data_IF_503482727508
#
_entry.id   IF_503482727508
#
_cell.length_a   1.000
_cell.length_b   1.000
_cell.length_c   1.000
_cell.angle_alpha   90.00
_cell.angle_beta   90.00
_cell.angle_gamma   90.00
#
_symmetry.space_group_name_H-M   'P 1'
#
loop_
_entity.id
_entity.type
_entity.pdbx_description
1 polymer ?
#
# COMPACT_ATOMS: atom_id res chain seq x y z
N UNK A 1 -21.91 -4.69 -34.51
CA UNK A 1 -20.79 -4.70 -33.63
C UNK A 1 -21.17 -4.36 -32.30
N UNK A 2 -20.22 -5.02 -31.64
CA UNK A 2 -19.91 -5.03 -29.96
C UNK A 2 -19.13 -4.48 -30.14
N UNK A 3 -18.73 -2.98 -29.22
CA UNK A 3 -18.05 -2.15 -28.94
C UNK A 3 -17.03 -2.93 -27.77
N UNK A 4 -15.67 -3.60 -28.67
CA UNK A 4 -14.89 -3.97 -27.30
C UNK A 4 -14.67 -3.12 -26.53
N UNK A 5 -14.92 -3.81 -24.85
CA UNK A 5 -15.15 -3.11 -23.82
C UNK A 5 -13.21 -2.46 -23.44
N UNK A 6 -12.64 -1.64 -23.85
CA UNK A 6 -11.26 -1.60 -23.70
C UNK A 6 -10.30 -2.63 -22.73
N UNK A 7 -9.88 -3.30 -22.62
CA UNK A 7 -8.93 -3.89 -21.49
C UNK A 7 -8.31 -2.91 -20.53
N UNK A 8 -8.94 -3.59 -19.10
CA UNK A 8 -8.76 -3.07 -18.05
C UNK A 8 -7.15 -1.79 -17.91
N UNK A 9 -6.42 -2.32 -18.54
CA UNK A 9 -4.93 -1.80 -18.47
C UNK A 9 -4.54 -0.49 -19.60
N UNK A 10 -5.69 -0.87 -20.41
CA UNK A 10 -6.01 0.57 -21.37
C UNK A 10 -6.37 1.56 -20.45
N UNK A 11 -7.05 1.50 -18.97
CA UNK A 11 -7.24 2.82 -18.08
C UNK A 11 -6.44 3.34 -17.63
N UNK A 12 -5.15 2.87 -17.74
CA UNK A 12 -3.64 3.89 -17.73
C UNK A 12 -3.12 4.69 -18.45
N UNK A 13 -3.66 4.51 -19.49
CA UNK A 13 -3.13 5.64 -19.95
C UNK A 13 -4.46 7.08 -20.36
N UNK A 14 -4.04 7.76 -19.38
CA UNK A 14 -4.58 9.41 -19.04
C UNK A 14 -4.68 10.27 -19.89
N UNK A 15 -3.90 10.42 -21.18
CA UNK A 15 -3.79 10.94 -21.99
C UNK A 15 -3.86 10.35 -23.12
N UNK A 16 -5.68 9.85 -23.43
CA UNK A 16 -5.78 9.13 -24.83
C UNK A 16 -5.94 9.96 -26.24
N UNK A 17 -5.65 11.23 -26.63
CA UNK A 17 -5.06 11.89 -27.64
C UNK A 17 -3.70 12.35 -27.56
N UNK A 18 -2.71 11.49 -26.76
CA UNK A 18 -1.26 12.35 -26.63
C UNK A 18 -1.05 13.59 -26.56
N UNK A 19 -2.27 14.34 -26.45
CA UNK A 19 -1.62 15.72 -26.56
C UNK A 19 -0.65 16.02 -25.33
N UNK A 20 -0.21 15.85 -24.41
CA UNK A 20 0.25 15.39 -23.70
C UNK A 20 -0.33 16.54 -21.94
N UNK A 21 -1.41 16.61 -22.29
CA UNK A 21 -2.33 16.86 -21.02
C UNK A 21 -3.70 16.18 -21.02
N UNK A 22 -3.58 15.17 -19.47
CA UNK A 22 -4.29 14.55 -18.75
C UNK A 22 -5.71 14.34 -19.11
N UNK A 23 -6.93 13.95 -19.74
CA UNK A 23 -7.72 13.85 -20.04
C UNK A 23 -8.73 14.63 -18.98
N UNK A 24 -8.69 14.28 -17.99
CA UNK A 24 -9.01 14.39 -16.64
C UNK A 24 -9.21 16.16 -15.95
N UNK A 25 -7.91 17.27 -16.87
CA UNK A 25 -8.07 18.19 -16.72
C UNK A 25 -8.58 18.48 -17.47
N UNK A 26 -8.49 18.42 -18.96
CA UNK A 26 -9.26 18.93 -20.61
C UNK A 26 -10.85 18.71 -19.97
N UNK A 27 -11.02 17.66 -19.06
CA UNK A 27 -12.67 18.01 -18.76
C UNK A 27 -13.24 19.28 -17.45
N UNK A 28 -12.14 19.21 -16.94
CA UNK A 28 -12.18 19.93 -15.92
C UNK A 28 -12.26 21.82 -16.34
N UNK A 29 -11.66 21.97 -17.76
CA UNK A 29 -10.73 23.22 -18.37
C UNK A 29 -12.38 23.53 -19.28
N UNK A 30 -12.83 22.81 -19.49
CA UNK A 30 -14.62 22.42 -20.07
C UNK A 30 -15.74 22.43 -19.69
N UNK A 31 -15.26 22.85 -17.91
CA UNK A 31 -16.76 22.51 -17.19
C UNK A 31 -17.21 21.69 -17.20
N UNK A 32 -16.69 20.41 -17.38
CA UNK A 32 -17.36 19.22 -17.09
C UNK A 32 -17.11 18.33 -15.64
N UNK A 33 -18.34 17.93 -15.11
CA UNK A 33 -17.58 17.75 -13.56
C UNK A 33 -17.29 16.87 -13.16
N UNK A 34 -16.77 17.18 -12.52
CA UNK A 34 -16.21 16.21 -10.94
C UNK A 34 -15.92 14.95 -11.12
N UNK A 35 -16.81 14.22 -11.89
CA UNK A 35 -16.86 12.32 -11.83
C UNK A 35 -15.50 11.77 -12.14
N UNK A 36 -14.46 12.48 -12.72
CA UNK A 36 -13.30 11.84 -13.25
C UNK A 36 -12.10 12.83 -12.52
N UNK A 37 -12.08 13.88 -11.33
CA UNK A 37 -11.07 13.83 -11.12
C UNK A 37 -10.85 13.01 -9.72
N UNK A 38 -9.79 12.89 -9.28
CA UNK A 38 -9.31 12.42 -8.17
C UNK A 38 -8.77 13.72 -6.90
N UNK A 39 -8.42 14.90 -7.06
CA UNK A 39 -8.27 15.68 -6.37
C UNK A 39 -8.93 16.83 -6.95
N UNK A 40 -9.59 17.59 -7.76
CA UNK A 40 -10.69 18.87 -7.98
C UNK A 40 -11.14 18.95 -6.69
N UNK A 41 -10.92 20.34 -5.94
CA UNK A 41 -11.60 21.02 -5.07
C UNK A 41 -12.00 22.30 -5.72
N UNK A 42 -13.77 22.48 -5.50
CA UNK A 42 -14.28 23.77 -5.42
C UNK A 42 -14.24 24.68 -4.05
N UNK A 43 -13.97 25.72 -4.33
CA UNK A 43 -13.50 26.33 -3.71
C UNK A 43 -14.95 27.53 -2.44
N UNK A 44 -15.07 28.03 -1.37
CA UNK A 44 -16.15 29.04 -1.46
C UNK A 44 -16.48 29.74 -2.29
N UNK A 45 -15.09 30.53 -2.87
CA UNK A 45 -15.52 31.51 -3.50
C UNK A 45 -15.65 31.28 -5.11
N UNK A 46 -15.92 29.85 -5.06
CA UNK A 46 -16.25 29.08 -6.67
C UNK A 46 -14.73 28.85 -7.54
N UNK A 47 -13.59 29.13 -7.59
CA UNK A 47 -12.82 28.77 -7.77
C UNK A 47 -12.52 27.02 -7.98
N UNK A 48 -12.43 26.36 -8.82
CA UNK A 48 -11.61 24.89 -8.83
C UNK A 48 -10.06 25.01 -8.96
N UNK A 49 -9.79 23.94 -7.77
CA UNK A 49 -8.34 23.85 -7.89
C UNK A 49 -8.04 22.36 -8.11
N UNK A 50 -6.63 22.09 -8.29
CA UNK A 50 -6.65 20.53 -8.57
C UNK A 50 -5.06 20.52 -8.28
N UNK A 51 -4.21 19.00 -8.11
CA UNK A 51 -3.00 19.04 -7.86
C UNK A 51 -2.66 17.98 -8.77
N UNK A 52 -1.55 18.39 -9.37
CA UNK A 52 -1.10 18.48 -10.33
C UNK A 52 0.42 17.86 -10.32
N UNK A 53 1.01 17.54 -11.64
CA UNK A 53 2.34 16.92 -11.86
C UNK A 53 2.53 17.58 -13.26
N UNK A 54 3.68 18.93 -13.72
CA UNK A 54 4.37 19.15 -14.65
C UNK A 54 5.71 18.49 -15.08
N UNK A 55 5.67 17.69 -16.24
CA UNK A 55 6.73 17.24 -16.94
C UNK A 55 7.00 18.09 -18.00
N UNK A 56 8.47 18.04 -17.77
CA UNK A 56 9.16 19.03 -18.77
C UNK A 56 10.11 18.33 -19.78
N UNK A 57 10.30 18.94 -21.09
CA UNK A 57 11.56 18.20 -21.45
C UNK A 57 12.98 18.27 -21.51
N UNK A 58 13.22 18.87 -20.38
CA UNK A 58 14.51 19.06 -19.89
C UNK A 58 14.64 19.65 -18.11
N UNK A 59 15.44 19.02 -17.36
CA UNK A 59 15.36 19.31 -15.62
C UNK A 59 15.28 21.12 -15.69
N UNK A 60 13.84 21.05 -15.39
CA UNK A 60 13.22 23.09 -15.13
C UNK A 60 14.37 23.77 -14.14
N UNK A 61 15.05 24.58 -14.85
CA UNK A 61 15.76 25.37 -13.96
C UNK A 61 15.24 26.94 -13.09
N UNK A 62 15.86 27.00 -12.63
CA UNK A 62 14.94 28.61 -11.78
C UNK A 62 13.95 29.55 -12.27
N UNK A 63 14.72 29.96 -14.10
CA UNK A 63 13.86 30.55 -15.12
C UNK A 63 12.67 29.62 -15.20
N UNK A 64 12.40 28.51 -15.28
CA UNK A 64 11.39 27.95 -15.63
C UNK A 64 10.23 27.93 -14.43
N UNK A 65 10.84 27.28 -12.79
CA UNK A 65 10.15 27.07 -11.93
C UNK A 65 9.88 28.81 -11.72
N UNK A 66 10.33 30.05 -11.91
CA UNK A 66 9.89 31.31 -11.43
C UNK A 66 8.98 31.25 -12.85
N UNK A 67 8.61 31.16 -13.88
CA UNK A 67 7.54 31.52 -14.74
C UNK A 67 6.20 30.59 -14.41
N UNK A 68 6.60 29.40 -13.95
CA UNK A 68 5.47 28.88 -12.96
C UNK A 68 4.63 29.07 -12.49
N UNK A 69 5.59 29.83 -11.35
CA UNK A 69 5.17 30.13 -10.35
C UNK A 69 4.22 31.65 -10.38
N UNK A 70 4.67 31.99 -11.48
CA UNK A 70 4.66 33.33 -12.32
C UNK A 70 2.86 33.24 -12.68
N UNK A 71 2.83 32.46 -13.55
CA UNK A 71 1.49 31.78 -14.20
C UNK A 71 0.71 31.66 -12.88
N UNK A 72 0.72 30.56 -12.01
CA UNK A 72 0.25 30.35 -10.87
C UNK A 72 -0.64 31.40 -9.75
N UNK A 73 0.31 32.30 -9.49
CA UNK A 73 -0.47 33.50 -8.97
C UNK A 73 -0.76 34.20 -9.91
N UNK A 74 -0.68 34.89 -10.81
CA UNK A 74 -1.50 35.19 -11.96
C UNK A 74 -2.86 34.91 -11.95
N UNK A 75 -3.36 33.08 -11.74
CA UNK A 75 -4.29 32.70 -11.65
C UNK A 75 -5.05 32.95 -9.98
N UNK A 76 -4.22 33.14 -8.80
CA UNK A 76 -5.26 33.41 -7.89
C UNK A 76 -4.14 31.97 -6.84
N UNK A 77 -3.01 31.50 -7.07
CA UNK A 77 -2.33 30.34 -6.73
C UNK A 77 -1.96 31.39 -5.33
N UNK A 78 -2.15 30.68 -4.06
CA UNK A 78 -1.20 30.97 -2.67
C UNK A 78 -0.37 30.17 -2.78
N UNK A 79 0.84 30.67 -2.09
CA UNK A 79 2.46 29.87 -1.63
C UNK A 79 2.03 29.36 -0.39
N UNK A 80 1.30 30.39 0.43
CA UNK A 80 0.93 29.74 1.93
C UNK A 80 0.23 28.63 1.92
N UNK A 81 0.56 27.33 2.42
CA UNK A 81 -0.35 26.37 2.35
C UNK A 81 -0.58 25.57 1.16
N UNK A 82 0.70 25.74 0.32
CA UNK A 82 0.43 24.96 -0.93
C UNK A 82 1.50 24.29 -1.11
N UNK A 83 1.43 23.47 -1.80
CA UNK A 83 3.04 22.89 -2.35
C UNK A 83 3.30 23.41 -3.50
N UNK A 84 4.93 23.51 -3.85
CA UNK A 84 5.21 23.26 -4.77
C UNK A 84 6.94 23.18 -4.91
N UNK A 85 7.00 21.61 -5.56
CA UNK A 85 7.81 21.06 -5.54
C UNK A 85 9.24 20.26 -6.60
N UNK A 86 9.93 21.41 -6.87
CA UNK A 86 10.81 20.56 -8.29
C UNK A 86 11.18 19.56 -7.60
N UNK A 87 11.22 18.37 -8.68
CA UNK A 87 11.98 16.76 -7.95
C UNK A 87 13.04 17.00 -8.75
N UNK A 88 13.72 16.30 -7.62
CA UNK A 88 15.57 16.72 -8.07
C UNK A 88 16.10 15.66 -9.14
N UNK A 89 15.87 14.38 -9.10
CA UNK A 89 16.08 13.40 -9.78
C UNK A 89 15.15 13.19 -10.97
N UNK A 90 14.06 13.55 -11.37
CA UNK A 90 12.95 13.90 -12.81
C UNK A 90 12.77 14.92 -13.23
N UNK A 91 12.69 15.31 -14.30
CA UNK A 91 12.15 16.65 -15.27
C UNK A 91 10.80 17.14 -14.74
N UNK A 92 10.44 17.04 -13.72
CA UNK A 92 8.64 17.44 -13.31
C UNK A 92 8.91 18.23 -11.91
N UNK A 93 7.64 19.00 -11.90
CA UNK A 93 7.58 19.67 -10.67
C UNK A 93 5.68 19.42 -10.02
N UNK A 94 5.53 19.20 -8.73
CA UNK A 94 4.49 18.84 -8.31
C UNK A 94 3.87 19.55 -7.47
N UNK A 95 2.56 20.17 -7.95
CA UNK A 95 2.22 21.03 -7.45
C UNK A 95 0.70 21.16 -6.75
N UNK A 96 -0.02 21.48 -5.52
CA UNK A 96 -1.39 21.46 -5.48
C UNK A 96 -1.86 22.73 -5.13
N UNK A 97 -3.05 22.53 -5.04
CA UNK A 97 -3.95 23.73 -4.86
C UNK A 97 -4.13 24.57 -6.29
N UNK A 98 -3.86 23.65 -7.40
CA UNK A 98 -3.55 24.70 -8.82
C UNK A 98 -4.87 24.98 -9.63
N UNK A 99 -4.84 26.55 -9.57
CA UNK A 99 -6.35 26.99 -10.42
C UNK A 99 -6.35 26.15 -11.76
N UNK A 100 -7.48 25.40 -11.82
CA UNK A 100 -8.30 25.26 -12.77
C UNK A 100 -7.29 25.67 -14.50
N UNK A 101 -8.07 27.40 -14.12
CA UNK A 101 -7.89 28.45 -14.91
C UNK A 101 -6.57 28.98 -15.68
N UNK A 102 -5.44 28.13 -14.79
CA UNK A 102 -3.73 28.43 -15.48
C UNK A 102 -3.61 27.04 -16.25
N UNK A 103 -3.88 26.00 -16.39
CA UNK A 103 -3.81 24.85 -16.81
C UNK A 103 -3.61 25.06 -17.93
N UNK A 104 -4.10 25.58 -19.01
CA UNK A 104 -3.74 25.66 -20.52
C UNK A 104 -2.38 26.79 -20.75
N UNK A 105 -2.45 27.69 -19.80
CA UNK A 105 -0.98 28.84 -19.57
C UNK A 105 -0.17 27.91 -19.49
N UNK A 106 0.32 27.24 -18.52
CA UNK A 106 1.17 26.29 -17.82
C UNK A 106 1.47 25.32 -18.78
N UNK A 107 0.23 24.38 -19.66
CA UNK A 107 0.85 24.03 -21.14
C UNK A 107 1.48 24.06 -21.94
N UNK A 108 1.17 25.82 -22.30
CA UNK A 108 1.95 26.73 -23.35
C UNK A 108 3.37 27.16 -23.05
N UNK A 109 3.84 26.56 -22.06
CA UNK A 109 5.19 27.27 -21.16
C UNK A 109 6.04 26.29 -21.93
N UNK A 110 7.08 26.98 -22.73
CA UNK A 110 8.00 26.47 -23.14
C UNK A 110 8.51 25.07 -22.03
N UNK A 111 8.78 24.17 -23.08
CA UNK A 111 9.36 23.12 -22.44
C UNK A 111 8.77 21.87 -21.45
N UNK A 112 7.30 22.37 -21.28
CA UNK A 112 6.26 21.40 -21.07
C UNK A 112 5.58 20.81 -21.90
N UNK A 113 5.69 19.34 -21.51
CA UNK A 113 5.25 18.45 -22.30
C UNK A 113 4.24 17.48 -21.81
N UNK A 114 4.28 17.61 -20.73
CA UNK A 114 3.26 16.89 -20.08
C UNK A 114 2.71 17.40 -18.67
N UNK A 115 0.96 17.23 -18.60
CA UNK A 115 0.40 17.95 -17.39
C UNK A 115 0.06 16.35 -16.73
N UNK A 116 0.07 16.30 -15.95
CA UNK A 116 -1.04 15.18 -15.30
C UNK A 116 -1.77 15.33 -13.89
N UNK A 117 -3.12 15.06 -13.44
CA UNK A 117 -3.80 15.09 -12.12
C UNK A 117 -2.80 13.91 -11.73
N UNK A 118 -2.78 14.86 -10.38
CA UNK A 118 -1.98 13.89 -9.02
C UNK A 118 -2.80 12.45 -8.12
N UNK A 119 -2.76 11.23 -8.71
CA UNK A 119 -3.46 10.23 -8.33
C UNK A 119 -3.56 10.05 -6.46
N UNK A 120 -4.76 10.45 -5.61
CA UNK A 120 -4.79 9.53 -4.80
C UNK A 120 -4.34 8.50 -4.63
N UNK A 121 -3.33 8.59 -3.53
CA UNK A 121 -2.50 7.28 -2.96
C UNK A 121 -3.43 6.54 -2.14
N UNK A 122 -4.32 5.29 -2.44
CA UNK A 122 -5.03 4.45 -1.74
C UNK A 122 -4.19 3.30 -1.70
N UNK A 123 -4.42 2.64 -0.69
CA UNK A 123 -3.85 1.09 -0.15
C UNK A 123 -4.30 0.09 -1.19
N UNK A 124 -3.53 0.00 -2.07
CA UNK A 124 -3.99 -0.79 -3.32
C UNK A 124 -4.09 -2.38 -2.77
N UNK A 125 -4.04 -3.15 -1.44
CA UNK A 125 -4.04 -3.90 -1.05
C UNK A 125 -5.90 -4.60 -1.90
N UNK A 126 -6.74 -4.10 -1.61
CA UNK A 126 -7.82 -4.38 -1.98
C UNK A 126 -8.13 -4.15 -3.55
N UNK A 127 -7.42 -3.96 -4.50
CA UNK A 127 -7.14 -4.03 -5.62
C UNK A 127 -6.47 -4.80 -6.19
N UNK A 128 -5.23 -5.73 -5.44
CA UNK A 128 -4.39 -6.31 -5.67
C UNK A 128 -5.11 -7.31 -5.78
N UNK A 129 -5.89 -7.84 -4.36
CA UNK A 129 -6.76 -9.29 -4.23
C UNK A 129 -7.57 -9.27 -5.18
N UNK A 130 -8.31 -8.32 -5.71
CA UNK A 130 -9.20 -8.53 -6.86
C UNK A 130 -8.48 -8.85 -8.03
N UNK A 131 -7.67 -7.73 -8.16
CA UNK A 131 -6.70 -7.91 -9.55
C UNK A 131 -6.02 -9.85 -9.91
N UNK A 132 -6.13 -10.36 -8.95
CA UNK A 132 -5.23 -11.58 -8.68
C UNK A 132 -6.73 -12.67 -8.16
N UNK A 133 -8.02 -12.28 -8.66
CA UNK A 133 -9.38 -13.65 -8.44
C UNK A 133 -9.09 -13.48 -6.80
N UNK A 134 -8.66 -13.18 -6.05
CA UNK A 134 -8.90 -13.47 -4.50
C UNK A 134 -10.31 -13.29 -4.13
N UNK A 135 -10.34 -11.83 -4.03
CA UNK A 135 -11.95 -11.26 -4.13
C UNK A 135 -12.81 -10.84 -5.20
N UNK A 136 -13.64 -10.97 -5.00
CA UNK A 136 -15.00 -10.30 -6.14
C UNK A 136 -14.63 -9.29 -6.63
N UNK A 137 -14.45 -8.92 -8.04
CA UNK A 137 -14.52 -7.51 -8.52
C UNK A 137 -15.69 -7.08 -9.76
N UNK A 138 -16.01 -6.65 -10.16
CA UNK A 138 -16.56 -5.92 -11.32
C UNK A 138 -16.13 -6.73 -12.59
N UNK A 139 -15.02 -7.35 -12.59
CA UNK A 139 -14.62 -8.04 -13.86
C UNK A 139 -14.81 -9.60 -13.49
N UNK A 140 -14.63 -9.92 -12.50
CA UNK A 140 -14.79 -11.35 -11.75
C UNK A 140 -15.99 -11.68 -11.25
N UNK A 141 -17.04 -12.48 -11.25
CA UNK A 141 -18.04 -13.15 -10.56
C UNK A 141 -17.84 -14.38 -9.64
N UNK A 142 -16.81 -15.00 -9.75
CA UNK A 142 -16.33 -15.81 -8.84
C UNK A 142 -14.84 -15.96 -8.34
N UNK A 143 -14.48 -15.76 -7.28
CA UNK A 143 -13.17 -16.14 -6.69
C UNK A 143 -12.81 -17.19 -5.70
N UNK A 144 -11.66 -17.24 -5.29
CA UNK A 144 -10.53 -18.09 -4.67
C UNK A 144 -11.96 -18.16 -3.45
N UNK A 145 -12.08 -16.26 -3.05
CA UNK A 145 -12.84 -16.31 -2.03
C UNK A 145 -14.28 -17.15 -1.75
N UNK A 146 -15.33 -16.84 -2.58
CA UNK A 146 -16.81 -17.74 -3.01
C UNK A 146 -16.02 -19.06 -2.88
N UNK A 147 -15.27 -19.66 -3.35
CA UNK A 147 -15.02 -21.05 -2.98
C UNK A 147 -14.71 -21.31 -1.72
N UNK A 148 -14.30 -20.57 -0.93
CA UNK A 148 -13.96 -20.65 0.54
C UNK A 148 -12.78 -20.59 0.70
N UNK A 149 -11.55 -20.09 -0.41
CA UNK A 149 -10.16 -20.37 -0.30
C UNK A 149 -9.88 -19.01 0.37
N UNK A 150 -9.71 -19.16 1.88
CA UNK A 150 -9.38 -17.56 2.58
C UNK A 150 -8.16 -17.60 3.37
N UNK A 151 -7.70 -19.08 3.29
CA UNK A 151 -5.78 -19.64 3.80
C UNK A 151 -6.88 -19.91 5.55
N UNK A 152 -7.78 -20.05 5.67
CA UNK A 152 -7.82 -20.71 6.91
C UNK A 152 -7.41 -22.55 6.99
N UNK A 153 -6.66 -22.76 8.32
CA UNK A 153 -6.18 -23.93 8.03
C UNK A 153 -4.41 -23.63 7.74
N UNK A 154 -4.15 -22.69 6.91
CA UNK A 154 -2.48 -22.61 7.22
C UNK A 154 -1.64 -21.56 8.15
N UNK A 155 -0.68 -22.11 8.19
CA UNK A 155 0.19 -21.34 8.77
C UNK A 155 0.95 -20.74 8.28
N UNK A 156 1.65 -19.33 8.15
CA UNK A 156 2.27 -18.50 7.72
C UNK A 156 3.33 -17.87 8.61
N UNK A 157 4.57 -18.05 8.05
CA UNK A 157 5.76 -17.56 8.36
C UNK A 157 6.31 -16.10 8.01
N UNK A 158 6.13 -15.23 8.74
CA UNK A 158 6.74 -14.03 8.17
C UNK A 158 8.15 -13.65 8.78
N UNK A 159 9.01 -13.82 7.77
CA UNK A 159 10.57 -13.44 7.91
C UNK A 159 10.60 -12.50 7.86
N UNK A 160 10.97 -11.11 8.62
CA UNK A 160 11.45 -9.87 8.43
C UNK A 160 11.32 -8.79 9.82
N UNK A 161 11.25 -7.50 9.40
CA UNK A 161 11.71 -6.97 10.85
C UNK A 161 10.86 -6.92 12.02
N UNK A 162 10.43 -8.36 12.05
CA UNK A 162 9.06 -8.29 13.45
C UNK A 162 8.03 -8.32 12.38
N UNK A 163 6.94 -8.64 13.32
CA UNK A 163 5.42 -8.20 13.11
C UNK A 163 4.47 -7.30 14.40
N UNK A 164 4.23 -6.46 14.92
CA UNK A 164 3.01 -6.08 15.76
C UNK A 164 1.58 -6.79 15.54
N UNK A 165 1.66 -7.48 15.95
CA UNK A 165 0.80 -8.76 16.05
C UNK A 165 -0.49 -8.28 17.15
N UNK A 166 -0.44 -6.87 17.25
CA UNK A 166 -1.56 -5.94 17.91
C UNK A 166 -1.89 -5.35 16.80
N UNK A 167 -1.76 -5.44 15.88
CA UNK A 167 -2.26 -4.27 14.89
C UNK A 167 -3.25 -5.00 14.49
N UNK A 168 -4.13 -3.65 14.26
CA UNK A 168 -6.08 -4.33 14.60
C UNK A 168 -6.47 -4.88 13.19
N UNK A 169 -5.28 -5.10 11.90
CA UNK A 169 -5.26 -5.29 10.61
C UNK A 169 -5.10 -6.50 10.91
N UNK A 170 -4.65 -6.93 11.78
CA UNK A 170 -3.57 -8.79 11.83
C UNK A 170 -4.46 -9.46 12.82
N UNK A 171 -5.77 -8.47 13.49
CA UNK A 171 -6.61 -9.49 14.55
C UNK A 171 -7.45 -10.83 13.92
N UNK A 172 -7.73 -11.82 14.61
CA UNK A 172 -8.52 -12.88 14.03
C UNK A 172 -10.03 -12.01 13.54
N UNK A 173 -10.80 -12.91 13.02
CA UNK A 173 -12.57 -13.16 12.34
C UNK A 173 -13.16 -12.99 13.51
N UNK A 174 -13.01 -13.38 14.66
CA UNK A 174 -13.39 -14.09 15.97
C UNK A 174 -13.47 -13.21 16.90
N UNK A 175 -12.30 -12.49 17.04
CA UNK A 175 -12.45 -11.23 17.85
C UNK A 175 -13.13 -9.50 17.63
N UNK A 176 -13.41 -9.68 18.88
CA UNK A 176 -14.42 -8.27 18.81
C UNK A 176 -13.96 -7.36 19.21
N UNK A 177 -12.24 -7.16 19.60
CA UNK A 177 -11.95 -5.72 20.60
C UNK A 177 -10.79 -5.70 19.49
N UNK A 178 -10.00 -5.99 18.55
CA UNK A 178 -9.31 -5.39 17.98
C UNK A 178 -7.81 -5.27 18.60
N UNK A 179 -7.58 -6.18 18.94
CA UNK A 179 -6.46 -5.98 20.07
C UNK A 179 -5.26 -7.44 19.82
N UNK A 180 -5.74 -8.29 19.04
CA UNK A 180 -5.06 -9.53 18.42
C UNK A 180 -4.42 -10.03 19.85
N UNK A 181 -4.86 -9.78 21.40
CA UNK A 181 -4.31 -10.66 22.35
C UNK A 181 -5.45 -11.04 22.87
N UNK A 182 -4.92 -12.67 23.15
CA UNK A 182 -5.55 -13.74 23.95
C UNK A 182 -6.09 -12.90 25.41
N UNK A 183 -7.38 -13.09 25.16
CA UNK A 183 -8.11 -12.53 26.48
C UNK A 183 -8.59 -13.43 26.43
N UNK A 184 -9.39 -13.67 27.85
CA UNK A 184 -10.55 -14.88 28.19
C UNK A 184 -11.95 -14.72 27.70
N UNK A 185 -12.32 -14.10 26.74
CA UNK A 185 -13.44 -13.77 25.45
C UNK A 185 -13.21 -13.80 24.40
N UNK A 186 -11.98 -14.39 23.78
CA UNK A 186 -11.68 -14.46 22.54
C UNK A 186 -11.48 -16.28 22.81
N UNK A 187 -12.56 -16.49 21.60
CA UNK A 187 -13.40 -17.54 21.68
C UNK A 187 -12.32 -18.42 21.06
N UNK A 188 -11.35 -18.54 20.70
CA UNK A 188 -10.40 -19.81 20.17
C UNK A 188 -8.86 -19.28 19.46
N UNK A 189 -8.41 -18.93 18.16
CA UNK A 189 -7.41 -19.17 18.34
C UNK A 189 -6.85 -18.04 17.64
N UNK A 190 -5.86 -17.02 18.77
CA UNK A 190 -5.33 -15.19 18.29
C UNK A 190 -4.59 -15.94 16.69
N UNK A 191 -4.79 -15.14 15.91
CA UNK A 191 -3.94 -15.28 14.73
C UNK A 191 -2.98 -15.60 14.72
N UNK A 192 -1.98 -14.73 15.76
CA UNK A 192 -0.65 -14.81 16.14
C UNK A 192 -0.39 -16.21 16.91
N UNK A 193 0.27 -16.75 16.50
CA UNK A 193 0.65 -18.45 17.33
C UNK A 193 1.73 -18.30 18.23
N UNK A 194 3.02 -17.92 17.42
CA UNK A 194 4.74 -18.24 17.98
C UNK A 194 5.40 -16.72 17.11
N UNK A 195 5.85 -16.90 17.90
CA UNK A 195 7.29 -15.62 17.31
C UNK A 195 9.04 -16.45 17.34
N UNK A 196 9.67 -15.70 16.94
CA UNK A 196 11.34 -16.21 17.08
C UNK A 196 11.93 -14.34 16.98
N UNK A 197 12.99 -14.21 17.49
CA UNK A 197 13.73 -13.09 17.31
C UNK A 197 15.37 -13.61 17.06
N UNK A 198 15.49 -14.08 15.21
CA UNK A 198 16.57 -14.19 14.41
C UNK A 198 17.94 -13.31 15.06
N UNK A 199 17.68 -12.15 14.87
CA UNK A 199 18.85 -11.25 15.45
C UNK A 199 19.27 -11.41 17.04
N UNK A 200 19.02 -11.40 17.99
CA UNK A 200 19.29 -12.09 19.18
C UNK A 200 20.34 -13.69 18.63
N UNK A 201 21.58 -13.24 19.63
CA UNK A 201 22.22 -14.11 19.85
C UNK A 201 21.81 -14.81 21.21
N UNK A 202 21.02 -14.38 22.01
CA UNK A 202 20.69 -15.02 23.04
C UNK A 202 19.73 -16.44 22.43
N UNK A 203 20.23 -17.60 23.14
CA UNK A 203 19.49 -18.86 22.34
C UNK A 203 17.76 -19.23 22.61
N UNK A 204 17.80 -18.49 23.78
CA UNK A 204 16.06 -18.39 24.23
C UNK A 204 15.02 -17.38 23.31
N UNK A 205 15.51 -16.67 22.24
CA UNK A 205 14.40 -16.03 21.94
C UNK A 205 13.99 -16.76 20.91
N UNK A 206 14.47 -17.68 20.46
CA UNK A 206 13.47 -18.65 19.82
C UNK A 206 13.79 -20.02 19.45
N UNK A 207 13.69 -20.44 20.95
CA UNK A 207 13.36 -21.89 21.64
C UNK A 207 11.84 -21.87 22.01
N UNK A 208 11.43 -21.41 22.14
CA UNK A 208 10.27 -21.55 23.45
C UNK A 208 8.61 -21.09 22.80
N UNK A 209 8.55 -20.27 21.70
CA UNK A 209 7.45 -20.50 20.56
C UNK A 209 6.65 -19.35 20.66
N UNK A 210 7.06 -18.77 22.20
CA UNK A 210 6.00 -18.16 22.73
C UNK A 210 6.33 -16.54 23.05
N UNK A 211 7.81 -16.13 21.82
CA UNK A 211 8.41 -14.85 22.14
C UNK A 211 7.70 -14.30 21.15
N UNK A 212 7.32 -12.69 21.41
CA UNK A 212 6.92 -12.09 20.44
C UNK A 212 7.69 -11.13 20.13
N UNK A 213 8.60 -10.93 18.75
CA UNK A 213 9.89 -10.05 18.38
C UNK A 213 9.25 -9.00 18.44
N UNK A 214 8.16 -8.59 18.02
CA UNK A 214 7.47 -6.99 17.85
C UNK A 214 8.38 -6.81 16.70
N UNK A 215 7.62 -5.53 16.10
CA UNK A 215 8.35 -4.66 15.10
C UNK A 215 8.15 -3.54 14.97
N UNK A 216 9.75 -2.85 15.51
CA UNK A 216 10.07 -1.52 15.26
C UNK A 216 10.13 -0.72 14.49
N UNK A 217 10.24 -1.46 13.15
CA UNK A 217 10.20 -1.17 11.94
C UNK A 217 9.23 -0.52 11.21
N UNK A 218 7.95 -1.33 11.10
CA UNK A 218 6.47 -1.34 10.43
C UNK A 218 6.64 -2.28 8.71
N UNK A 219 8.39 -2.82 8.63
CA UNK A 219 7.93 -3.04 7.18
C UNK A 219 7.30 -4.61 7.25
N UNK A 220 7.78 -5.74 8.51
CA UNK A 220 7.01 -6.87 8.42
C UNK A 220 5.99 -7.15 8.55
N UNK A 221 5.56 -5.80 9.54
CA UNK A 221 3.70 -5.77 10.43
C UNK A 221 3.21 -5.42 8.31
N UNK A 222 3.78 -4.39 7.41
CA UNK A 222 3.21 -4.26 6.46
C UNK A 222 2.89 -5.37 5.66
N UNK A 223 3.92 -6.27 5.79
CA UNK A 223 4.26 -7.64 4.55
C UNK A 223 2.89 -8.58 4.97
N UNK A 224 3.28 -8.61 6.23
CA UNK A 224 2.09 -9.63 7.18
C UNK A 224 0.53 -9.20 6.68
N UNK A 225 0.70 -8.18 6.42
CA UNK A 225 -0.70 -7.33 6.14
C UNK A 225 -1.42 -7.42 4.62
N UNK A 226 0.01 -7.45 4.31
CA UNK A 226 -0.75 -8.31 2.85
C UNK A 226 -0.96 -9.53 2.57
N UNK A 227 -0.19 -10.02 3.20
CA UNK A 227 -0.30 -11.92 2.81
C UNK A 227 -1.55 -12.49 3.41
N UNK A 228 -2.21 -11.96 4.87
CA UNK A 228 -2.78 -12.43 6.13
C UNK A 228 -3.70 -11.19 6.66
N UNK A 229 -3.23 -10.18 6.54
CA UNK A 229 -4.16 -8.93 7.27
C UNK A 229 -6.06 -9.77 7.14
N UNK A 230 -6.47 -9.70 7.91
CA UNK A 230 -8.18 -9.99 8.04
C UNK A 230 -8.68 -8.30 8.17
N UNK A 231 -7.73 -7.18 8.00
CA UNK A 231 -8.22 -5.56 7.28
C UNK A 231 -8.69 -4.84 8.51
N UNK A 232 -9.08 -3.68 8.51
CA UNK A 232 -9.69 -2.95 9.36
C UNK A 232 -11.25 -3.40 9.77
N UNK A 233 -11.36 -2.77 11.34
CA UNK A 233 -12.66 -2.87 11.38
C UNK A 233 -13.97 -3.07 10.99
N UNK A 234 -13.70 -3.00 9.59
CA UNK A 234 -14.89 -2.65 8.40
C UNK A 234 -14.22 -3.75 7.14
N UNK A 235 -13.23 -4.62 7.52
CA UNK A 235 -12.64 -5.87 6.84
C UNK A 235 -12.19 -5.28 5.24
N UNK A 236 -11.93 -4.20 5.22
CA UNK A 236 -11.75 -3.80 3.60
C UNK A 236 -10.83 -3.98 2.92
N UNK A 237 -9.44 -3.77 3.97
CA UNK A 237 -8.20 -3.82 3.63
C UNK A 237 -7.77 -5.59 3.69
N UNK A 238 -8.40 -6.53 3.44
CA UNK A 238 -8.05 -7.30 4.10
C UNK A 238 -6.46 -8.72 2.81
N UNK A 239 -5.78 -8.87 3.25
CA UNK A 239 -4.70 -9.76 2.98
C UNK A 239 -5.40 -10.66 2.26
N UNK A 240 -4.45 -11.49 0.92
CA UNK A 240 -4.12 -12.70 0.21
C UNK A 240 -4.81 -13.91 1.16
N UNK A 241 -4.61 -13.99 1.94
CA UNK A 241 -5.12 -15.70 2.67
C UNK A 241 -5.28 -15.11 4.38
N UNK A 242 -6.67 -14.01 4.76
CA UNK A 242 -7.14 -13.35 5.95
C UNK A 242 -7.47 -14.67 6.79
N UNK A 243 -7.75 -15.59 6.75
CA UNK A 243 -8.51 -16.71 7.80
C UNK A 243 -7.11 -17.66 8.25
N UNK A 244 -6.02 -17.61 7.32
CA UNK A 244 -4.53 -17.95 7.60
C UNK A 244 -4.10 -17.59 8.99
N UNK A 245 -2.85 -18.00 10.02
CA UNK A 245 -2.29 -18.15 11.26
C UNK A 245 -0.93 -17.02 10.68
N UNK A 246 -0.46 -16.90 11.73
CA UNK A 246 0.86 -15.82 11.78
C UNK A 246 1.98 -16.66 12.62
N UNK A 247 2.90 -16.68 12.08
CA UNK A 247 4.26 -16.82 12.84
C UNK A 247 4.95 -15.88 12.65
N UNK A 248 5.59 -15.02 13.72
CA UNK A 248 6.40 -14.15 13.53
C UNK A 248 8.09 -14.35 13.24
N UNK A 249 9.00 -14.14 12.58
CA UNK A 249 10.25 -14.74 12.27
C UNK A 249 10.82 -12.96 12.20
N UNK A 250 11.54 -12.28 13.26
CA UNK A 250 12.20 -11.53 13.15
C UNK A 250 13.67 -12.04 13.04
N UNK A 251 14.12 -11.33 11.42
CA UNK A 251 15.46 -11.82 10.76
C UNK A 251 16.13 -10.36 10.73
N UNK A 252 15.58 -9.07 10.55
CA UNK A 252 16.24 -8.03 10.24
C UNK A 252 16.06 -6.55 11.66
N UNK A 253 17.59 -6.44 12.27
CA UNK A 253 17.24 -5.11 13.11
C UNK A 253 16.58 -4.23 13.06
N UNK A 254 16.18 -3.21 13.82
CA UNK A 254 15.61 -1.56 13.04
C UNK A 254 16.69 -1.23 13.78
N UNK A 255 17.79 -0.12 12.78
CA UNK A 255 18.21 0.65 12.76
C UNK A 255 18.04 1.85 11.91
N UNK A 256 17.93 3.16 12.53
CA UNK A 256 17.82 4.34 12.08
C UNK A 256 16.59 4.72 10.97
N UNK A 257 15.27 3.91 11.16
CA UNK A 257 14.35 3.97 10.32
C UNK A 257 14.56 3.12 8.85
N UNK A 258 15.60 2.48 9.25
CA UNK A 258 15.82 1.10 7.89
C UNK A 258 15.39 -0.46 8.53
N UNK A 259 14.84 -1.20 7.72
CA UNK A 259 15.35 -2.77 8.37
C UNK A 259 15.96 -3.09 7.72
N UNK A 260 16.92 -3.79 8.40
CA UNK A 260 18.66 -4.55 7.72
C UNK A 260 19.15 -5.66 8.38
N UNK A 261 19.91 -6.34 7.56
CA UNK A 261 20.57 -6.78 8.49
C UNK A 261 22.09 -8.04 7.53
N UNK A 262 22.31 -8.68 8.35
CA UNK A 262 23.19 -9.78 7.77
C UNK A 262 22.62 -11.08 7.50
N UNK A 263 23.35 -11.88 7.01
CA UNK A 263 22.84 -13.42 6.31
C UNK A 263 22.63 -14.33 7.96
N UNK A 264 23.27 -14.16 8.56
CA UNK A 264 23.54 -14.81 9.99
C UNK A 264 21.76 -15.40 10.69
N UNK A 265 21.30 -13.97 11.24
CA UNK A 265 19.77 -14.14 11.57
C UNK A 265 19.25 -14.46 10.23
N UNK A 266 19.14 -14.15 8.93
CA UNK A 266 17.90 -15.17 8.33
C UNK A 266 18.19 -16.57 7.90
N UNK A 267 19.59 -16.84 8.15
CA UNK A 267 19.97 -18.72 7.96
C UNK A 267 19.20 -19.15 9.33
N UNK A 268 19.66 -18.76 10.43
CA UNK A 268 18.94 -18.73 11.45
C UNK A 268 17.54 -18.79 12.01
N UNK A 269 16.84 -17.55 11.75
CA UNK A 269 15.45 -17.86 10.97
C UNK A 269 15.33 -18.83 10.20
N UNK A 270 15.55 -19.02 9.02
CA UNK A 270 15.19 -20.30 8.10
C UNK A 270 15.30 -21.38 9.28
N UNK A 271 15.98 -21.97 9.86
CA UNK A 271 16.68 -22.84 10.13
C UNK A 271 15.13 -23.41 11.48
N UNK A 272 15.05 -22.25 11.77
CA UNK A 272 13.83 -22.50 12.87
C UNK A 272 12.74 -22.53 12.71
N UNK A 273 12.27 -21.64 11.41
CA UNK A 273 10.82 -22.41 10.75
C UNK A 273 11.07 -23.97 10.27
N UNK A 274 12.29 -24.17 9.54
CA UNK A 274 12.11 -25.79 9.54
C UNK A 274 11.95 -26.92 10.61
N UNK A 275 12.46 -26.01 11.60
CA UNK A 275 12.46 -26.88 13.07
C UNK A 275 10.41 -26.90 13.51
N UNK A 276 10.38 -26.24 12.97
CA UNK A 276 8.54 -25.98 13.03
C UNK A 276 7.59 -26.58 12.13
N UNK A 277 8.29 -26.94 11.43
CA UNK A 277 7.05 -27.18 10.25
C UNK A 277 5.89 -28.89 10.57
N UNK A 278 6.01 -28.91 11.48
CA UNK A 278 5.24 -29.75 12.06
C UNK A 278 4.74 -29.75 14.01
N UNK A 279 4.94 -28.41 13.89
CA UNK A 279 5.04 -28.39 15.18
C UNK A 279 3.54 -27.75 15.48
N UNK A 280 3.08 -28.71 16.40
CA UNK A 280 1.44 -28.34 17.13
C UNK A 280 1.34 -27.57 18.11
N UNK A 281 0.69 -26.16 17.46
CA UNK A 281 0.49 -24.66 17.63
C UNK A 281 -0.66 -24.74 18.94
N UNK A 282 -1.52 -25.79 19.24
CA UNK A 282 -2.62 -25.80 19.78
C UNK A 282 -3.85 -25.26 19.44
N UNK A 283 -3.81 -25.01 17.94
CA UNK A 283 -4.77 -24.16 17.56
C UNK A 283 -5.71 -24.89 16.96
N UNK A 284 -5.93 -26.27 17.63
CA UNK A 284 -7.27 -27.06 17.04
C UNK A 284 -7.00 -27.09 15.39
N UNK A 285 -6.19 -26.54 14.79
CA UNK A 285 -6.20 -26.58 13.33
C UNK A 285 -5.60 -28.13 12.74
N UNK A 286 -6.06 -29.14 11.80
CA UNK A 286 -5.18 -29.97 11.31
C UNK A 286 -3.63 -29.94 10.68
N UNK A 287 -3.42 -29.08 10.17
CA UNK A 287 -2.22 -28.11 9.88
C UNK A 287 -1.12 -27.91 10.96
N UNK A 288 -0.36 -28.68 11.49
CA UNK A 288 0.63 -29.26 11.69
C UNK A 288 1.64 -28.58 11.61
N UNK A 289 2.35 -27.27 12.49
CA UNK A 289 3.14 -26.41 11.69
C UNK A 289 3.23 -25.60 10.78
N UNK A 290 4.20 -25.05 10.27
CA UNK A 290 4.12 -23.74 9.78
C UNK A 290 4.14 -24.31 7.96
N UNK A 291 3.30 -24.23 7.51
CA UNK A 291 2.84 -24.37 5.67
C UNK A 291 3.61 -23.63 4.88
N UNK A 292 3.57 -22.76 5.27
CA UNK A 292 4.35 -21.15 3.91
C UNK A 292 5.35 -20.26 4.93
N UNK A 293 6.37 -19.76 4.17
CA UNK A 293 6.99 -18.34 4.41
C UNK A 293 6.65 -17.37 3.26
N UNK A 294 6.96 -16.49 3.73
CA UNK A 294 7.36 -15.15 2.96
C UNK A 294 7.98 -14.34 3.46
N UNK A 295 9.55 -13.57 2.61
CA UNK A 295 10.67 -13.18 2.69
C UNK A 295 10.08 -11.78 1.70
N UNK A 296 10.59 -10.78 2.39
CA UNK A 296 10.16 -9.44 1.05
C UNK A 296 11.22 -8.59 1.47
N UNK A 297 12.34 -9.47 0.80
CA UNK A 297 14.24 -8.17 1.22
C UNK A 297 14.78 -9.31 0.29
N UNK A 298 16.00 -8.16 0.31
CA UNK A 298 16.96 -8.93 -1.32
C UNK A 298 18.18 -7.96 -1.19
#
# INVERSE_FOLDING_TARGET
PAVEEPYWWMNFNTDRDSNGMEDSLQYMIAGQKESHSATAILGDDGRMTTAIIVGFSWHPGETDLQKLKEILVNHGWEEEGSWFFPVEYIDSVVIDHVPVSSLIEIWQQDGVVMIEEQDKIVSYLSVATRGSKVQTSDVYDETLRDFGYDGSGVVIAVLDSGVDNEHFSLDDFSDNNNDNEKQPDDLSDPKWLAGCDATSWNSQECNEGEFDPDDGNGHGTHVAGIALGTGDSRRVNQGYAPGSYLVDVKVMTDSGGSAGGDEGPIIKGLQWVLQNVNTDWGNNDSSEGIDVMTMSFG
#
